data_IF_977157946748
#
_entry.id   IF_977157946748
#
_cell.length_a   1.000
_cell.length_b   1.000
_cell.length_c   1.000
_cell.angle_alpha   90.00
_cell.angle_beta   90.00
_cell.angle_gamma   90.00
#
_symmetry.space_group_name_H-M   'P 1'
#
loop_
_entity.id
_entity.type
_entity.pdbx_description
1 polymer ?
#
# COMPACT_ATOMS: atom_id res chain seq x y z
N UNK A 1 -17.72 -13.98 13.42
CA UNK A 1 -16.42 -13.48 13.33
C UNK A 1 -15.40 -12.93 14.41
N UNK A 2 -14.56 -13.55 14.63
CA UNK A 2 -13.74 -12.44 15.71
C UNK A 2 -12.27 -11.48 14.36
N UNK A 3 -12.54 -10.46 15.02
CA UNK A 3 -11.67 -9.47 14.21
C UNK A 3 -10.05 -9.96 14.12
N UNK A 4 -9.83 -10.60 15.19
CA UNK A 4 -8.28 -11.53 15.54
C UNK A 4 -8.53 -12.69 14.01
N UNK A 5 -9.15 -13.01 13.62
CA UNK A 5 -9.76 -14.13 12.12
C UNK A 5 -8.69 -13.52 10.86
N UNK A 6 -8.75 -11.82 11.29
CA UNK A 6 -8.29 -11.12 9.83
C UNK A 6 -6.87 -10.27 10.00
N UNK A 7 -6.25 -10.19 8.75
CA UNK A 7 -5.10 -9.30 9.17
C UNK A 7 -4.84 -8.68 7.84
N UNK A 8 -4.80 -6.82 8.46
CA UNK A 8 -4.34 -6.12 7.11
C UNK A 8 -3.09 -5.52 6.79
N UNK A 9 -2.61 -6.14 6.07
CA UNK A 9 -1.62 -6.11 5.66
C UNK A 9 -1.13 -4.41 4.84
N UNK A 10 -0.15 -3.83 5.54
CA UNK A 10 0.05 -2.75 4.90
C UNK A 10 1.12 -2.44 4.52
N UNK A 11 1.47 -1.37 2.99
CA UNK A 11 2.59 -1.47 2.29
C UNK A 11 3.57 -0.64 2.66
N UNK A 12 4.93 -0.50 3.04
CA UNK A 12 5.89 0.36 3.80
C UNK A 12 6.80 0.02 2.85
N UNK A 13 7.42 1.61 3.00
CA UNK A 13 8.71 1.85 2.13
C UNK A 13 9.40 2.78 2.42
N UNK A 14 8.75 3.63 3.97
CA UNK A 14 10.00 4.77 4.54
C UNK A 14 9.10 4.10 6.16
N UNK A 15 10.24 4.98 6.94
CA UNK A 15 9.62 4.93 8.18
C UNK A 15 8.53 5.86 8.45
N UNK A 16 8.41 6.81 7.90
CA UNK A 16 6.70 7.54 7.84
C UNK A 16 5.77 6.67 7.59
N UNK A 17 5.66 5.91 6.54
CA UNK A 17 4.75 4.85 5.94
C UNK A 17 5.14 3.85 6.96
N UNK A 18 5.93 3.35 8.28
CA UNK A 18 5.78 2.60 9.00
C UNK A 18 4.78 2.95 10.28
N UNK A 19 4.77 4.14 10.71
CA UNK A 19 4.44 4.71 12.12
C UNK A 19 2.94 4.89 11.18
N UNK A 20 2.67 5.21 9.68
CA UNK A 20 1.32 5.49 9.65
C UNK A 20 0.50 4.61 9.65
N UNK A 21 1.39 3.31 9.23
CA UNK A 21 0.57 1.85 9.12
C UNK A 21 -0.13 1.38 10.88
N UNK A 22 0.91 1.69 11.76
CA UNK A 22 0.53 1.95 13.12
C UNK A 22 -0.19 2.55 13.29
N UNK A 23 -0.32 3.45 13.05
CA UNK A 23 -1.73 4.69 13.10
C UNK A 23 -2.99 4.07 12.47
N UNK A 24 -3.02 3.87 11.36
CA UNK A 24 -3.93 3.15 10.56
C UNK A 24 -4.40 1.96 11.01
N UNK A 25 -3.65 1.31 12.49
CA UNK A 25 -4.28 0.35 12.27
C UNK A 25 -4.12 -0.83 11.87
N UNK A 26 -2.74 -1.25 11.29
CA UNK A 26 -2.58 -2.45 10.52
C UNK A 26 -1.79 -3.69 11.45
N UNK A 27 -1.90 -4.98 11.16
CA UNK A 27 -2.17 -6.05 11.71
C UNK A 27 -0.17 -6.46 11.51
N UNK A 28 -0.23 -6.37 10.00
CA UNK A 28 1.13 -6.45 9.35
C UNK A 28 1.86 -5.55 8.28
N UNK A 29 2.97 -5.15 8.25
CA UNK A 29 3.51 -4.33 7.04
C UNK A 29 3.99 -5.76 6.17
N UNK A 30 4.34 -5.07 5.33
CA UNK A 30 5.18 -5.39 4.67
C UNK A 30 6.07 -4.48 3.21
N UNK A 31 7.31 -5.00 3.22
CA UNK A 31 8.84 -3.93 3.06
C UNK A 31 9.64 -4.43 2.10
N UNK A 32 10.77 -4.08 1.49
CA UNK A 32 11.34 -4.61 0.65
C UNK A 32 13.40 -3.61 0.88
N UNK A 33 14.11 -4.74 1.20
CA UNK A 33 15.52 -3.93 1.04
C UNK A 33 15.72 -4.02 -0.44
N UNK A 34 17.19 -2.69 -0.39
CA UNK A 34 17.57 -3.04 -1.38
C UNK A 34 18.45 -5.04 -2.24
N UNK A 35 18.01 -4.70 -3.30
CA UNK A 35 18.25 -6.09 -4.00
C UNK A 35 16.86 -6.95 -4.42
N UNK A 36 16.54 -8.03 -4.13
CA UNK A 36 15.71 -9.07 -4.25
C UNK A 36 14.76 -9.22 -4.43
N UNK A 37 13.50 -7.61 -4.68
CA UNK A 37 12.24 -7.41 -4.45
C UNK A 37 11.74 -6.70 -5.80
N UNK A 38 10.33 -7.05 -6.02
CA UNK A 38 9.59 -6.48 -6.94
C UNK A 38 9.66 -4.73 -7.35
N UNK A 39 10.02 -4.16 -6.26
CA UNK A 39 10.30 -2.81 -6.42
C UNK A 39 11.46 -2.66 -5.85
N UNK A 40 12.72 -3.06 -6.37
CA UNK A 40 13.95 -2.83 -6.05
C UNK A 40 14.39 -1.30 -6.52
N UNK A 41 13.87 -0.87 -8.01
CA UNK A 41 14.23 0.29 -8.91
C UNK A 41 13.24 0.94 -8.64
N UNK A 42 11.83 0.71 -8.25
CA UNK A 42 11.13 1.37 -8.74
C UNK A 42 10.20 2.15 -6.83
N UNK A 43 10.77 1.73 -5.77
CA UNK A 43 9.99 2.26 -4.74
C UNK A 43 11.15 2.82 -3.75
N UNK A 44 11.53 3.38 -2.99
CA UNK A 44 12.56 3.42 -1.73
C UNK A 44 12.71 1.80 -0.91
N UNK A 45 14.26 1.63 -0.86
CA UNK A 45 13.65 0.56 -0.19
C UNK A 45 14.94 0.83 0.82
N UNK A 46 14.39 -0.20 2.13
CA UNK A 46 15.24 -0.27 3.33
C UNK A 46 16.68 -1.11 3.02
N UNK A 47 17.41 -1.07 4.35
CA UNK A 47 18.93 -1.74 4.18
C UNK A 47 18.87 -2.85 4.48
N UNK A 48 19.45 -4.15 5.05
CA UNK A 48 19.66 -4.64 5.93
C UNK A 48 19.98 -4.47 6.92
N UNK A 49 20.22 -3.47 7.18
CA UNK A 49 20.82 -2.74 8.58
C UNK A 49 19.25 -2.15 9.58
N UNK A 50 18.35 -2.12 8.60
CA UNK A 50 16.98 -1.48 9.07
C UNK A 50 16.22 -2.67 9.51
N UNK A 51 16.75 -3.84 9.14
CA UNK A 51 15.74 -5.04 9.48
C UNK A 51 15.37 -5.36 11.14
N UNK A 52 16.31 -4.99 11.66
CA UNK A 52 16.49 -4.89 13.44
C UNK A 52 15.69 -4.36 13.52
N UNK A 53 15.61 -2.72 13.07
CA UNK A 53 15.22 -1.72 13.84
C UNK A 53 13.01 -1.62 13.69
N UNK A 54 13.48 -2.24 12.26
CA UNK A 54 11.42 -2.40 12.16
C UNK A 54 11.09 -4.16 12.53
N UNK A 55 12.03 -4.89 12.84
CA UNK A 55 11.54 -5.60 13.83
C UNK A 55 11.29 -5.79 14.82
N UNK A 56 12.12 -4.43 15.61
CA UNK A 56 11.93 -4.48 16.81
C UNK A 56 10.80 -3.15 17.29
N UNK A 57 10.47 -2.06 15.98
CA UNK A 57 9.28 -1.10 16.04
C UNK A 57 7.89 -2.21 15.34
N UNK A 58 7.76 -3.12 15.02
CA UNK A 58 7.11 -3.58 15.07
C UNK A 58 6.04 -4.82 16.21
N UNK A 59 7.55 -5.11 16.68
CA UNK A 59 6.83 -6.27 18.20
C UNK A 59 6.73 -5.60 19.36
N UNK A 60 7.27 -4.26 19.24
CA UNK A 60 6.59 -3.15 20.43
C UNK A 60 5.37 -2.28 19.89
N UNK A 61 4.49 -2.81 18.57
CA UNK A 61 3.35 -2.69 18.49
C UNK A 61 2.21 -3.64 17.60
N UNK A 62 2.83 -4.92 17.95
CA UNK A 62 1.92 -6.38 18.03
C UNK A 62 1.95 -6.21 16.78
N UNK A 63 2.97 -5.89 15.51
CA UNK A 63 2.43 -6.42 14.73
C UNK A 63 3.59 -7.18 13.94
N UNK A 64 3.04 -7.57 13.14
CA UNK A 64 3.71 -8.60 12.42
C UNK A 64 4.73 -7.99 11.16
N UNK A 65 5.74 -8.11 10.78
CA UNK A 65 6.95 -7.88 9.74
C UNK A 65 6.89 -9.17 8.82
N UNK A 66 6.59 -8.83 7.36
CA UNK A 66 7.28 -9.10 6.12
C UNK A 66 8.03 -8.94 5.19
N UNK A 67 9.27 -9.49 4.96
CA UNK A 67 10.15 -8.86 4.05
C UNK A 67 9.90 -9.86 3.01
N UNK A 68 9.86 -8.61 1.30
CA UNK A 68 9.60 -9.20 0.14
C UNK A 68 10.96 -9.45 -0.51
N UNK A 69 11.39 -11.06 -0.78
CA UNK A 69 12.05 -11.51 -1.89
C UNK A 69 11.34 -12.18 -2.96
N UNK A 70 10.74 -11.42 -3.84
CA UNK A 70 9.86 -12.22 -4.53
C UNK A 70 10.20 -11.52 -5.94
N UNK A 71 11.67 -11.68 -6.41
CA UNK A 71 11.89 -11.78 -7.75
C UNK A 71 12.11 -13.32 -8.59
N UNK A 72 12.49 -13.35 -9.61
CA UNK A 72 12.83 -14.38 -9.98
C UNK A 72 14.50 -14.09 -9.61
N UNK A 73 15.55 -15.40 -8.85
CA UNK A 73 16.27 -15.48 -8.78
C UNK A 73 17.69 -16.30 -9.78
N UNK A 74 18.44 -15.95 -10.20
CA UNK A 74 19.79 -16.50 -11.06
C UNK A 74 20.52 -16.89 -10.30
N UNK A 75 21.34 -17.76 -10.94
CA UNK A 75 22.45 -18.49 -10.28
C UNK A 75 23.64 -17.68 -9.52
N UNK A 76 23.85 -16.18 -10.27
CA UNK A 76 24.38 -15.33 -9.58
C UNK A 76 23.71 -14.74 -8.38
N UNK A 77 22.99 -14.71 -7.78
CA UNK A 77 22.22 -13.68 -7.39
C UNK A 77 21.91 -14.79 -5.75
N UNK A 78 21.87 -15.92 -5.79
CA UNK A 78 22.04 -17.27 -4.97
C UNK A 78 22.53 -16.73 -3.76
N UNK A 79 24.19 -16.27 -3.70
CA UNK A 79 24.84 -15.97 -2.57
C UNK A 79 24.11 -14.39 -1.71
N UNK A 80 23.39 -13.71 -2.27
CA UNK A 80 23.10 -12.56 -1.78
C UNK A 80 21.53 -13.00 -1.50
N UNK A 81 20.64 -14.08 -2.47
CA UNK A 81 19.34 -14.05 -1.71
C UNK A 81 19.54 -15.55 -0.40
N UNK A 82 20.96 -16.05 0.15
CA UNK A 82 20.88 -16.59 0.91
C UNK A 82 21.59 -15.11 2.18
N UNK A 83 22.26 -14.68 1.84
CA UNK A 83 22.40 -13.61 2.93
C UNK A 83 21.37 -12.37 3.42
N UNK A 84 20.47 -12.42 2.49
CA UNK A 84 18.97 -11.83 2.35
C UNK A 84 18.27 -12.35 3.66
N UNK A 85 17.74 -13.65 3.60
CA UNK A 85 17.16 -14.80 4.42
C UNK A 85 17.58 -15.08 5.42
N UNK A 86 19.05 -14.80 5.48
CA UNK A 86 19.75 -14.96 7.03
C UNK A 86 19.57 -13.65 7.78
N UNK A 87 19.60 -12.87 7.09
CA UNK A 87 19.36 -11.18 8.20
C UNK A 87 18.05 -11.19 8.34
N UNK A 88 17.44 -11.55 7.41
CA UNK A 88 15.91 -11.70 8.12
C UNK A 88 15.50 -12.77 9.12
N UNK A 89 16.29 -13.58 9.13
CA UNK A 89 16.06 -14.99 10.40
C UNK A 89 16.78 -13.73 11.56
N UNK A 90 18.18 -13.78 11.45
CA UNK A 90 18.55 -12.75 12.57
C UNK A 90 17.71 -11.59 12.90
N UNK A 91 17.37 -11.05 12.52
CA UNK A 91 16.00 -10.22 12.41
C UNK A 91 14.79 -10.23 13.23
N UNK A 92 14.51 -11.44 13.00
CA UNK A 92 13.50 -11.94 13.56
C UNK A 92 12.68 -11.68 13.08
N UNK A 93 12.40 -11.35 11.59
CA UNK A 93 11.20 -10.67 10.54
C UNK A 93 10.71 -12.11 10.61
N UNK A 94 8.73 -11.50 10.56
CA UNK A 94 7.81 -12.56 10.74
C UNK A 94 7.51 -13.93 9.70
N UNK A 95 8.41 -13.47 8.69
CA UNK A 95 7.92 -13.99 7.28
C UNK A 95 8.94 -13.69 6.25
N UNK A 96 9.33 -14.14 4.75
CA UNK A 96 9.50 -13.92 3.68
C UNK A 96 7.94 -13.97 2.96
N UNK A 97 8.44 -12.90 1.96
CA UNK A 97 7.30 -13.52 0.65
C UNK A 97 7.82 -13.73 -0.60
N UNK A 98 7.94 -14.79 -0.68
CA UNK A 98 8.71 -15.10 -2.06
C UNK A 98 8.15 -16.24 -3.23
N UNK A 99 8.40 -16.07 -4.44
CA UNK A 99 7.83 -16.67 -5.52
C UNK A 99 8.92 -17.62 -6.46
N UNK A 100 10.70 -17.59 -6.12
CA UNK A 100 11.17 -18.22 -6.97
C UNK A 100 11.37 -19.35 -5.85
N UNK A 101 11.31 -20.50 -6.46
CA UNK A 101 11.70 -21.95 -5.76
C UNK A 101 13.14 -22.24 -5.04
N UNK A 102 13.84 -21.49 -5.20
CA UNK A 102 15.54 -21.08 -4.67
C UNK A 102 15.13 -20.49 -3.29
N UNK A 103 14.86 -19.42 -3.06
CA UNK A 103 14.16 -18.71 -2.08
C UNK A 103 12.80 -19.34 -1.28
N UNK A 104 12.08 -20.04 -1.63
CA UNK A 104 11.10 -21.14 -0.87
C UNK A 104 11.89 -22.11 -0.13
N UNK A 105 12.74 -23.15 -0.81
CA UNK A 105 13.34 -24.35 0.02
C UNK A 105 14.49 -23.42 0.66
N UNK A 106 15.38 -22.88 0.13
CA UNK A 106 16.06 -22.27 1.39
C UNK A 106 15.68 -21.11 2.53
N UNK A 107 14.63 -20.65 2.32
CA UNK A 107 14.07 -20.68 3.68
C UNK A 107 13.46 -20.88 4.35
N UNK A 108 12.53 -22.43 4.13
CA UNK A 108 12.36 -23.60 4.60
C UNK A 108 13.22 -24.46 5.47
N UNK A 109 14.21 -24.37 4.71
CA UNK A 109 15.33 -25.07 5.16
C UNK A 109 16.31 -24.54 6.66
N UNK A 110 16.00 -23.73 6.72
CA UNK A 110 16.45 -22.68 7.52
C UNK A 110 15.49 -22.37 8.68
N UNK A 111 14.18 -22.67 8.76
CA UNK A 111 12.82 -22.72 9.40
C UNK A 111 12.46 -21.06 9.32
N UNK A 112 12.29 -20.40 8.62
CA UNK A 112 11.92 -19.06 7.79
C UNK A 112 10.40 -19.29 7.26
N UNK A 113 9.42 -18.80 8.10
CA UNK A 113 8.00 -18.88 7.50
C UNK A 113 7.91 -18.22 6.03
N UNK A 114 7.38 -18.80 5.27
CA UNK A 114 7.05 -18.41 3.71
C UNK A 114 5.90 -18.24 3.52
N UNK A 115 5.45 -17.09 2.68
CA UNK A 115 4.36 -16.99 2.47
C UNK A 115 4.43 -16.77 0.54
N UNK A 116 3.40 -17.16 -0.34
CA UNK A 116 3.45 -17.71 -1.21
C UNK A 116 2.95 -16.31 -2.36
N UNK A 117 4.42 -15.50 -2.82
CA UNK A 117 3.90 -14.15 -3.65
C UNK A 117 2.79 -14.25 -4.48
N UNK A 118 2.40 -13.53 -5.44
CA UNK A 118 1.44 -13.48 -6.79
C UNK A 118 1.75 -13.27 -7.85
N UNK A 119 3.44 -13.55 -7.72
CA UNK A 119 3.75 -13.35 -9.24
C UNK A 119 3.82 -15.52 -9.78
N UNK A 120 3.58 -16.24 -8.31
CA UNK A 120 3.74 -17.39 -8.79
C UNK A 120 2.01 -17.96 -9.29
N UNK A 121 1.24 -16.81 -8.81
CA UNK A 121 -0.19 -17.22 -9.88
C UNK A 121 -0.75 -17.97 -9.19
N UNK A 122 -0.91 -18.31 -7.73
CA UNK A 122 -1.92 -19.41 -7.42
C UNK A 122 -3.54 -18.88 -7.82
N UNK A 123 -4.33 -20.27 -8.25
CA UNK A 123 -5.25 -20.07 -9.10
C UNK A 123 -6.27 -21.23 -9.07
N UNK A 124 -6.58 -22.21 -8.21
CA UNK A 124 -7.16 -23.55 -7.77
C UNK A 124 -6.47 -24.10 -6.88
N UNK A 125 -7.52 -25.08 -6.55
CA UNK A 125 -6.77 -25.74 -4.78
C UNK A 125 -6.17 -27.03 -5.33
N UNK A 126 -5.38 -27.24 -6.51
CA UNK A 126 -4.34 -28.50 -6.45
C UNK A 126 -3.34 -27.23 -6.72
N UNK A 127 -3.07 -26.45 -6.90
CA UNK A 127 -2.01 -25.07 -6.64
C UNK A 127 -1.45 -24.69 -5.14
N UNK A 128 -2.95 -24.78 -5.10
CA UNK A 128 -3.03 -24.20 -3.46
C UNK A 128 -2.18 -25.62 -2.43
N UNK A 129 -2.83 -26.66 -2.49
CA UNK A 129 -2.31 -27.67 -2.23
C UNK A 129 -0.36 -28.03 -1.96
N UNK A 130 -0.18 -28.48 -3.39
CA UNK A 130 1.40 -28.12 -3.71
C UNK A 130 1.81 -26.82 -2.79
N UNK A 131 1.38 -25.91 -2.88
CA UNK A 131 2.34 -24.70 -2.09
C UNK A 131 2.20 -24.87 -0.85
N UNK A 132 0.78 -25.49 -0.54
CA UNK A 132 0.75 -25.71 1.16
C UNK A 132 1.66 -26.30 1.71
N UNK A 133 2.98 -27.21 0.83
CA UNK A 133 3.99 -27.76 1.42
C UNK A 133 4.89 -26.73 1.71
N UNK A 134 4.91 -25.35 1.91
CA UNK A 134 6.07 -24.91 2.26
C UNK A 134 5.47 -23.42 2.61
N UNK A 135 4.63 -23.26 2.60
CA UNK A 135 4.19 -21.97 3.20
C UNK A 135 2.33 -22.16 3.59
N UNK A 136 2.59 -21.08 5.17
CA UNK A 136 1.22 -20.72 5.40
C UNK A 136 -0.28 -19.70 4.75
N UNK A 137 0.99 -19.07 4.40
CA UNK A 137 -0.07 -17.88 3.37
C UNK A 137 0.21 -18.01 2.02
N UNK A 138 -1.27 -18.23 1.10
CA UNK A 138 -1.02 -18.04 -0.31
C UNK A 138 -1.36 -16.86 -0.48
N UNK A 139 -1.00 -16.08 -1.57
CA UNK A 139 -1.49 -14.98 -2.41
C UNK A 139 -2.14 -15.34 -3.53
N UNK A 140 -3.68 -15.40 -3.98
CA UNK A 140 -4.15 -16.07 -4.99
C UNK A 140 -3.87 -14.73 -6.18
N UNK A 141 -3.86 -15.84 -7.29
CA UNK A 141 -4.25 -14.91 -8.62
C UNK A 141 -5.34 -13.68 -8.62
N UNK A 142 -4.90 -12.55 -9.27
CA UNK A 142 -5.51 -11.11 -9.29
C UNK A 142 -6.44 -11.49 -9.75
N UNK A 143 -6.64 -12.22 -11.50
CA UNK A 143 -7.32 -12.69 -12.10
C UNK A 143 -9.02 -13.37 -11.64
N UNK A 144 -8.56 -13.82 -10.57
CA UNK A 144 -9.69 -14.57 -9.54
C UNK A 144 -10.94 -13.87 -9.54
N UNK A 145 -12.23 -14.78 -9.94
CA UNK A 145 -13.48 -13.56 -8.69
C UNK A 145 -13.71 -14.58 -7.54
N UNK A 146 -14.63 -13.85 -6.47
CA UNK A 146 -14.94 -14.22 -5.50
C UNK A 146 -15.67 -15.50 -5.49
N UNK A 147 -15.94 -16.47 -6.56
CA UNK A 147 -17.04 -17.50 -6.29
C UNK A 147 -15.58 -18.42 -6.48
N UNK A 148 -14.20 -18.27 -7.19
CA UNK A 148 -13.69 -19.26 -7.58
C UNK A 148 -12.33 -19.27 -6.47
N UNK A 149 -12.52 -17.68 -5.83
CA UNK A 149 -11.92 -17.95 -4.50
C UNK A 149 -12.46 -18.72 -3.23
N UNK A 150 -13.40 -18.27 -3.16
CA UNK A 150 -14.75 -18.79 -2.23
C UNK A 150 -14.59 -20.95 -2.67
N UNK A 151 -14.59 -21.58 -4.00
CA UNK A 151 -14.29 -22.92 -4.53
C UNK A 151 -12.75 -23.44 -3.51
N UNK A 152 -12.00 -22.35 -3.81
CA UNK A 152 -10.34 -23.18 -3.33
C UNK A 152 -10.81 -22.96 -1.48
N UNK A 153 -10.95 -21.99 -1.20
CA UNK A 153 -11.54 -22.45 0.75
C UNK A 153 -11.97 -22.83 1.01
N UNK A 154 -13.21 -23.37 0.31
CA UNK A 154 -14.11 -24.52 0.79
C UNK A 154 -13.09 -25.77 0.64
N UNK A 155 -11.93 -25.91 -0.56
CA UNK A 155 -11.38 -27.21 -0.55
C UNK A 155 -10.39 -27.47 0.37
N UNK A 156 -9.75 -25.84 0.74
CA UNK A 156 -9.22 -26.07 1.71
C UNK A 156 -9.60 -26.27 3.31
N UNK A 157 -11.03 -25.76 3.58
CA UNK A 157 -11.17 -26.52 4.69
C UNK A 157 -12.18 -27.94 4.70
N UNK A 158 -12.57 -28.23 3.51
CA UNK A 158 -13.04 -29.69 3.28
C UNK A 158 -12.33 -30.70 3.82
N UNK A 159 -10.30 -30.63 3.13
CA UNK A 159 -9.47 -31.29 2.45
C UNK A 159 -8.60 -31.20 4.04
N UNK A 160 -8.53 -30.16 5.00
CA UNK A 160 -8.00 -29.79 6.01
C UNK A 160 -6.69 -29.34 5.62
N UNK A 161 -6.42 -28.65 4.38
CA UNK A 161 -4.80 -28.41 3.81
C UNK A 161 -4.45 -27.18 4.41
N UNK A 162 -3.36 -27.87 5.20
CA UNK A 162 -2.28 -27.04 6.27
C UNK A 162 -1.06 -26.90 5.74
N UNK A 163 -0.39 -25.25 6.34
CA UNK A 163 1.08 -25.18 6.05
C UNK A 163 1.94 -26.23 6.88
N UNK A 164 2.93 -25.59 6.62
CA UNK A 164 4.47 -26.23 7.37
C UNK A 164 4.11 -26.02 9.08
N UNK A 165 3.54 -24.86 9.47
CA UNK A 165 3.15 -25.17 10.89
C UNK A 165 2.18 -25.93 11.29
N UNK A 166 1.43 -26.38 10.17
CA UNK A 166 0.25 -27.15 11.25
C UNK A 166 -0.78 -26.26 11.11
N UNK A 167 -0.80 -25.20 10.77
CA UNK A 167 -1.85 -24.32 11.04
C UNK A 167 -2.90 -24.32 9.42
N UNK A 168 -4.33 -24.27 9.35
CA UNK A 168 -4.82 -24.29 7.91
C UNK A 168 -4.47 -23.07 6.71
N UNK A 169 -4.30 -22.92 5.68
CA UNK A 169 -3.97 -22.51 4.79
C UNK A 169 -4.23 -21.37 4.96
N UNK A 170 -3.92 -19.92 4.63
CA UNK A 170 -4.32 -18.93 4.81
C UNK A 170 -4.70 -18.14 3.56
N UNK A 171 -5.79 -18.16 3.04
CA UNK A 171 -5.45 -16.87 1.98
C UNK A 171 -5.69 -15.08 1.80
N UNK A 172 -4.52 -14.72 1.11
CA UNK A 172 -4.24 -13.65 0.84
C UNK A 172 -5.07 -12.89 -0.32
N UNK A 173 -5.43 -11.80 -0.17
CA UNK A 173 -5.58 -11.47 -1.42
C UNK A 173 -5.40 -9.77 -1.44
N UNK A 174 -5.34 -8.54 -3.19
CA UNK A 174 -5.15 -7.64 -2.81
C UNK A 174 -6.48 -6.88 -2.77
N UNK A 175 -6.55 -5.58 -1.58
CA UNK A 175 -7.62 -5.17 -1.45
C UNK A 175 -7.69 -3.75 -2.04
N UNK A 176 -6.51 -3.02 -1.84
CA UNK A 176 -6.62 -1.98 -2.54
C UNK A 176 -5.89 -1.82 -3.59
N UNK A 177 -5.66 -0.57 -4.51
CA UNK A 177 -4.02 0.63 -4.77
C UNK A 177 -3.82 -0.32 -6.20
N UNK A 178 -2.65 -0.17 -6.88
CA UNK A 178 -2.54 -0.53 -8.13
C UNK A 178 -2.47 -1.75 -8.73
N UNK A 179 -3.46 -1.59 -9.69
CA UNK A 179 -3.42 -3.35 -10.37
C UNK A 179 -2.75 -3.06 -11.50
N UNK A 180 -1.82 -4.20 -12.11
CA UNK A 180 -1.15 -3.78 -13.07
C UNK A 180 -1.62 -4.58 -14.28
N UNK A 181 -1.63 -4.22 -15.48
CA UNK A 181 -1.71 -4.46 -16.92
C UNK A 181 -1.86 -6.23 -17.28
N UNK A 182 -0.06 -6.50 -16.98
CA UNK A 182 -0.26 -7.83 -17.55
C UNK A 182 -0.14 -8.74 -15.55
N UNK A 183 -0.54 -9.89 -15.96
CA UNK A 183 -0.57 -11.32 -14.96
C UNK A 183 0.67 -11.08 -14.48
N UNK A 184 0.91 -11.43 -12.64
CA UNK A 184 1.60 -10.74 -12.26
C UNK A 184 3.24 -11.38 -12.19
N UNK A 185 4.20 -10.41 -12.27
CA UNK A 185 5.60 -11.14 -12.58
C UNK A 185 5.89 -11.72 -14.06
N UNK A 186 4.56 -11.49 -14.98
CA UNK A 186 4.59 -12.21 -16.50
C UNK A 186 4.60 -11.08 -17.41
N UNK A 187 5.26 -9.86 -17.02
CA UNK A 187 5.42 -8.42 -18.28
C UNK A 187 7.07 -8.32 -18.70
N UNK A 188 6.82 -8.41 -19.66
CA UNK A 188 7.66 -7.89 -20.89
C UNK A 188 8.14 -6.95 -21.40
N UNK A 189 7.15 -5.83 -20.86
CA UNK A 189 7.06 -4.23 -21.60
C UNK A 189 8.54 -3.84 -21.19
N UNK A 190 8.89 -3.45 -19.59
CA UNK A 190 9.93 -2.94 -19.79
C UNK A 190 10.90 -2.98 -19.80
N UNK A 191 11.14 -4.76 -20.02
CA UNK A 191 12.18 -5.66 -20.76
C UNK A 191 12.34 -5.04 -22.19
N UNK A 192 11.54 -5.59 -22.99
CA UNK A 192 11.40 -5.17 -24.25
C UNK A 192 12.15 -3.69 -24.71
N UNK A 193 11.30 -3.03 -24.28
CA UNK A 193 11.81 -1.04 -24.51
C UNK A 193 12.97 -0.64 -23.62
N UNK A 194 13.20 -1.20 -22.46
CA UNK A 194 14.34 -0.49 -21.56
C UNK A 194 14.68 -1.48 -21.19
N UNK A 195 15.27 -2.78 -21.53
CA UNK A 195 16.22 -3.64 -20.93
C UNK A 195 16.23 -4.39 -19.53
N UNK A 196 14.89 -3.78 -19.11
CA UNK A 196 14.78 -3.43 -17.56
C UNK A 196 13.57 -4.76 -16.82
N UNK A 197 13.94 -5.79 -16.73
CA UNK A 197 13.44 -6.97 -16.58
C UNK A 197 12.77 -6.66 -15.10
N UNK A 198 11.11 -6.41 -15.41
CA UNK A 198 9.99 -6.25 -14.40
C UNK A 198 9.71 -7.58 -13.29
N UNK A 199 10.18 -8.68 -13.76
CA UNK A 199 9.99 -9.55 -12.69
C UNK A 199 11.46 -9.81 -12.01
N UNK A 200 12.25 -8.86 -12.28
CA UNK A 200 13.58 -8.70 -11.89
C UNK A 200 13.86 -7.48 -10.74
N UNK A 201 12.35 -6.58 -10.43
CA UNK A 201 11.96 -5.51 -9.59
C UNK A 201 12.45 -4.14 -10.65
N UNK A 202 12.60 -4.39 -12.09
CA UNK A 202 13.22 -2.90 -12.61
C UNK A 202 12.22 -2.64 -13.70
N UNK A 203 10.66 -2.75 -13.12
CA UNK A 203 9.27 -1.92 -13.86
C UNK A 203 9.22 -0.96 -14.09
N UNK A 204 9.71 -0.14 -14.85
CA UNK A 204 9.58 1.44 -15.43
C UNK A 204 8.34 1.65 -15.89
N UNK A 205 7.15 0.81 -15.63
CA UNK A 205 5.50 1.63 -16.03
C UNK A 205 5.32 2.03 -17.17
N UNK A 206 5.64 1.43 -18.05
CA UNK A 206 5.67 1.80 -19.26
C UNK A 206 3.94 1.74 -19.95
N UNK A 207 3.52 0.42 -19.27
CA UNK A 207 1.88 0.45 -19.32
C UNK A 207 1.66 1.69 -18.75
N UNK A 208 1.78 2.72 -17.97
CA UNK A 208 0.94 4.16 -17.26
C UNK A 208 1.38 5.48 -18.45
N UNK A 209 2.07 5.38 -19.49
CA UNK A 209 2.01 6.39 -20.29
C UNK A 209 1.02 6.22 -21.14
N UNK A 210 0.63 7.48 -21.94
CA UNK A 210 -0.11 7.79 -22.83
C UNK A 210 0.33 6.91 -24.28
N UNK A 211 -0.29 5.97 -25.27
CA UNK A 211 -0.21 5.64 -26.73
C UNK A 211 -1.02 6.58 -27.50
N UNK A 212 -0.95 6.60 -28.73
CA UNK A 212 -1.07 6.83 -29.83
C UNK A 212 -1.33 5.61 -30.58
N UNK A 213 -2.38 4.70 -31.54
CA UNK A 213 -2.56 3.39 -31.80
C UNK A 213 -2.99 3.80 -33.17
N UNK A 214 -2.09 3.73 -34.46
CA UNK A 214 -2.38 3.44 -35.91
C UNK A 214 -2.93 2.38 -36.41
N UNK A 215 -3.74 2.10 -37.19
CA UNK A 215 -3.48 0.75 -37.82
C UNK A 215 -3.23 1.36 -39.18
N UNK A 216 -1.92 0.59 -39.15
CA UNK A 216 -0.87 0.87 -40.99
C UNK A 216 -1.49 0.43 -42.11
N UNK A 217 -2.30 -0.38 -42.40
CA UNK A 217 -3.22 -1.12 -43.42
C UNK A 217 -3.92 0.47 -43.89
N UNK A 218 -4.61 0.80 -43.14
CA UNK A 218 -5.93 1.58 -43.10
C UNK A 218 -5.83 3.26 -42.86
N UNK A 219 -4.72 3.48 -42.19
CA UNK A 219 -4.28 4.79 -41.46
C UNK A 219 -5.35 5.13 -40.77
N UNK A 220 -6.04 4.44 -40.15
CA UNK A 220 -7.62 4.97 -39.03
C UNK A 220 -6.71 5.22 -37.61
N UNK A 221 -6.53 6.26 -37.13
CA UNK A 221 -6.23 5.96 -35.61
C UNK A 221 -7.67 5.59 -35.43
N UNK A 222 -7.25 4.24 -34.44
CA UNK A 222 -8.07 4.34 -33.30
C UNK A 222 -8.48 5.37 -32.49
N UNK A 223 -9.34 6.11 -32.61
CA UNK A 223 -10.21 7.47 -31.56
C UNK A 223 -10.81 6.77 -30.20
N UNK A 224 -9.25 6.14 -29.71
CA UNK A 224 -9.65 5.76 -28.27
C UNK A 224 -9.59 7.28 -27.25
N UNK A 225 -10.87 7.37 -26.97
CA UNK A 225 -10.71 8.62 -26.22
C UNK A 225 -10.09 8.91 -25.11
N UNK A 226 -9.62 7.65 -24.78
CA UNK A 226 -8.44 7.47 -23.37
C UNK A 226 -7.07 6.96 -23.77
N UNK A 227 -6.07 8.22 -23.60
CA UNK A 227 -5.05 7.84 -24.13
C UNK A 227 -4.34 6.97 -23.06
N UNK A 228 -4.83 6.47 -22.30
CA UNK A 228 -3.94 5.05 -21.18
C UNK A 228 -5.07 3.92 -21.11
N UNK A 229 -4.49 3.11 -22.73
CA UNK A 229 -5.22 1.94 -22.65
C UNK A 229 -4.86 0.78 -22.17
N UNK A 230 -3.41 0.59 -21.32
CA UNK A 230 -2.76 0.09 -20.84
C UNK A 230 -2.82 0.35 -19.35
N UNK A 231 -3.33 1.59 -19.09
CA UNK A 231 -3.38 1.59 -17.39
C UNK A 231 -4.29 1.17 -16.61
N UNK A 232 -4.29 0.60 -15.95
CA UNK A 232 -5.54 0.29 -15.35
C UNK A 232 -5.81 0.92 -14.45
N UNK A 233 -7.13 1.48 -14.02
CA UNK A 233 -7.72 2.32 -12.46
C UNK A 233 -7.04 1.24 -11.42
N UNK A 234 -7.00 1.86 -10.31
CA UNK A 234 -6.75 1.35 -9.20
C UNK A 234 -7.73 0.37 -8.45
N UNK A 235 -7.64 -1.35 -7.78
CA UNK A 235 -8.26 -1.97 -7.34
C UNK A 235 -9.24 -1.05 -5.79
N UNK A 236 -10.61 -1.24 -5.61
CA UNK A 236 -10.83 -0.69 -4.50
C UNK A 236 -12.18 -1.45 -3.85
N UNK A 237 -11.96 -2.61 -3.29
CA UNK A 237 -12.90 -3.45 -2.81
C UNK A 237 -13.60 -3.09 -1.59
N UNK A 238 -13.39 -2.43 -1.08
CA UNK A 238 -13.85 -1.63 0.16
C UNK A 238 -15.77 -1.83 0.63
N UNK A 239 -16.25 -1.62 -0.55
CA UNK A 239 -17.85 -1.71 -0.67
C UNK A 239 -18.63 -2.71 -1.15
N UNK A 240 -17.18 -4.24 -1.26
CA UNK A 240 -17.79 -5.67 -1.02
C UNK A 240 -16.90 -6.19 0.46
N UNK A 241 -16.49 -5.75 0.89
CA UNK A 241 -15.70 -6.66 1.90
C UNK A 241 -15.84 -7.30 2.92
N UNK A 242 -17.35 -7.59 2.99
CA UNK A 242 -18.12 -8.64 3.14
C UNK A 242 -18.24 -9.96 2.59
N UNK A 243 -18.10 -9.60 1.15
CA UNK A 243 -17.95 -10.68 -0.05
C UNK A 243 -16.19 -11.80 0.12
N UNK A 244 -16.05 -10.55 0.16
CA UNK A 244 -14.57 -11.18 0.15
C UNK A 244 -14.14 -11.97 1.66
N UNK A 245 -14.64 -11.70 2.42
CA UNK A 245 -14.58 -12.35 3.86
C UNK A 245 -15.67 -13.69 3.95
N UNK A 246 -16.52 -13.50 3.15
CA UNK A 246 -17.37 -14.70 3.27
C UNK A 246 -16.50 -15.93 2.02
N UNK A 247 -16.49 -14.95 1.08
CA UNK A 247 -14.92 -15.97 0.26
C UNK A 247 -13.85 -16.59 0.54
N UNK A 248 -13.61 -16.41 1.58
CA UNK A 248 -12.63 -17.08 2.78
C UNK A 248 -11.27 -16.13 2.69
N UNK A 249 -11.31 -15.16 2.63
CA UNK A 249 -10.32 -14.17 2.52
C UNK A 249 -10.05 -13.84 3.97
N UNK A 250 -8.64 -14.22 4.14
CA UNK A 250 -8.14 -13.68 5.63
C UNK A 250 -6.78 -12.69 5.89
N UNK A 251 -6.25 -12.72 4.74
CA UNK A 251 -5.14 -11.50 4.49
C UNK A 251 -5.51 -10.60 3.63
N UNK A 252 -5.76 -9.32 3.50
CA UNK A 252 -5.74 -7.89 3.17
C UNK A 252 -4.68 -7.04 2.46
N UNK A 253 -4.49 -7.21 1.41
CA UNK A 253 -3.03 -6.70 0.94
C UNK A 253 -3.06 -5.56 0.82
N UNK A 254 -2.56 -4.16 0.86
CA UNK A 254 -2.78 -3.20 0.71
C UNK A 254 -1.64 -2.67 -0.79
N UNK A 255 -2.19 -2.43 -1.72
CA UNK A 255 -0.58 -2.28 -2.93
C UNK A 255 -0.10 -0.54 -2.48
N UNK A 256 1.39 -0.59 -2.21
CA UNK A 256 1.30 0.80 -2.04
C UNK A 256 2.67 1.62 -1.71
N UNK A 257 4.05 0.51 -1.77
CA UNK A 257 4.98 0.56 -1.26
C UNK A 257 5.76 1.97 -1.28
N UNK A 258 5.43 2.83 -2.70
CA UNK A 258 6.22 4.12 -3.40
C UNK A 258 4.94 4.83 -2.77
N UNK A 259 4.07 4.84 -2.00
CA UNK A 259 2.96 6.24 -1.62
C UNK A 259 3.44 6.78 -0.23
N UNK A 260 2.83 7.88 -0.63
CA UNK A 260 2.62 8.23 0.57
C UNK A 260 2.53 7.74 2.18
N UNK A 261 3.12 8.41 3.46
CA UNK A 261 2.65 8.17 4.83
C UNK A 261 0.55 8.38 4.78
N UNK A 262 0.39 9.65 4.07
CA UNK A 262 -1.07 9.79 4.66
C UNK A 262 -1.56 9.06 3.54
N UNK A 263 -1.29 8.35 2.81
CA UNK A 263 -1.75 7.28 1.21
C UNK A 263 -1.92 6.59 2.64
N UNK A 264 -0.82 5.74 3.53
CA UNK A 264 -1.14 4.34 4.00
C UNK A 264 -1.74 4.31 4.95
N UNK A 265 -2.07 5.38 5.94
CA UNK A 265 -2.65 5.93 7.29
C UNK A 265 -4.32 5.89 6.85
N UNK A 266 -4.28 6.46 5.82
CA UNK A 266 -6.02 6.77 5.22
C UNK A 266 -6.45 5.26 4.73
N UNK A 267 -5.97 4.70 3.91
CA UNK A 267 -6.00 3.15 3.26
C UNK A 267 -6.85 2.49 4.25
N UNK A 268 -5.28 2.50 5.24
CA UNK A 268 -5.49 1.10 6.35
C UNK A 268 -6.29 1.50 7.29
N UNK A 269 -6.45 2.87 7.52
CA UNK A 269 -7.65 2.84 8.88
C UNK A 269 -9.18 2.70 8.08
N UNK A 270 -9.50 2.91 6.98
CA UNK A 270 -10.26 3.00 6.12
C UNK A 270 -10.85 1.03 5.70
N UNK A 271 -9.89 0.38 5.81
CA UNK A 271 -9.83 -1.02 5.89
C UNK A 271 -10.29 -1.36 7.03
N UNK A 272 -9.40 -1.23 8.16
CA UNK A 272 -9.57 -1.82 9.13
C UNK A 272 -10.62 -1.30 10.10
N UNK A 273 -11.74 -0.38 9.77
CA UNK A 273 -12.57 0.21 10.17
C UNK A 273 -13.59 -0.79 9.53
N UNK A 274 -14.30 -1.12 7.77
CA UNK A 274 -14.25 -1.95 7.02
C UNK A 274 -14.42 -3.58 7.69
N UNK A 275 -13.53 -3.89 7.99
CA UNK A 275 -13.51 -5.65 8.46
C UNK A 275 -13.86 -5.28 10.15
N UNK A 276 -13.86 -4.38 10.95
CA UNK A 276 -14.83 -4.19 12.33
C UNK A 276 -15.63 -4.30 12.06
N UNK A 277 -16.95 -3.20 10.99
CA UNK A 277 -18.05 -2.98 10.68
C UNK A 277 -18.88 -4.73 10.22
N UNK A 278 -18.07 -5.30 9.37
CA UNK A 278 -18.16 -6.58 8.76
C UNK A 278 -18.36 -7.50 10.27
N UNK A 279 -17.34 -8.03 10.94
CA UNK A 279 -17.17 -8.61 12.20
C UNK A 279 -18.28 -8.07 13.54
N UNK A 280 -18.60 -7.35 13.67
CA UNK A 280 -19.57 -6.34 14.13
C UNK A 280 -21.24 -6.20 13.69
N UNK A 281 -21.23 -6.25 12.57
CA UNK A 281 -22.41 -6.76 11.79
C UNK A 281 -22.92 -5.57 11.55
N UNK A 282 -22.10 -4.25 11.55
CA UNK A 282 -22.80 -2.65 11.50
C UNK A 282 -22.29 -2.47 10.27
N UNK A 283 -21.52 -3.15 8.84
CA UNK A 283 -21.29 -3.00 7.43
C UNK A 283 -22.34 -2.45 6.93
N UNK A 284 -22.48 -0.82 6.24
CA UNK A 284 -23.37 -0.38 5.99
C UNK A 284 -23.12 0.25 4.53
N UNK A 285 -23.95 0.76 3.91
CA UNK A 285 -23.91 1.61 2.20
C UNK A 285 -23.00 2.89 2.78
N UNK A 286 -23.99 3.74 4.13
CA UNK A 286 -23.11 4.51 4.49
C UNK A 286 -22.02 4.81 5.09
N UNK A 287 -21.39 3.79 5.73
CA UNK A 287 -19.99 3.47 6.02
C UNK A 287 -19.12 3.38 4.78
N UNK A 288 -19.72 2.81 3.86
CA UNK A 288 -18.95 2.64 2.52
C UNK A 288 -18.99 4.13 2.09
N UNK A 289 -20.18 5.22 2.00
CA UNK A 289 -19.73 6.39 1.22
C UNK A 289 -18.85 7.57 2.18
N UNK A 290 -18.83 7.16 3.23
CA UNK A 290 -17.96 7.59 4.32
C UNK A 290 -16.19 7.55 3.84
N UNK A 291 -16.38 6.32 3.89
CA UNK A 291 -14.84 5.53 3.30
C UNK A 291 -14.49 5.94 2.22
N UNK A 292 -15.36 6.24 1.21
CA UNK A 292 -14.92 6.12 -0.20
C UNK A 292 -14.50 8.23 -0.56
N UNK A 293 -15.38 8.94 0.53
CA UNK A 293 -14.76 9.97 0.39
C UNK A 293 -13.16 10.42 1.06
N UNK A 294 -13.09 9.36 1.74
CA UNK A 294 -11.67 9.62 2.59
C UNK A 294 -10.63 8.98 1.04
N UNK A 295 -11.01 7.89 0.95
CA UNK A 295 -10.10 7.23 -0.18
C UNK A 295 -10.09 8.28 -1.47
N UNK A 296 -11.17 8.59 -2.06
CA UNK A 296 -11.12 9.85 -2.82
C UNK A 296 -9.39 10.73 -2.73
N UNK A 297 -9.69 11.37 -1.45
CA UNK A 297 -8.39 12.41 -1.00
C UNK A 297 -7.20 11.73 -1.23
N UNK A 298 -6.50 10.73 -1.16
CA UNK A 298 -5.43 10.37 -1.55
C UNK A 298 -5.09 9.67 -2.47
N UNK A 299 -3.93 9.36 -3.06
CA UNK A 299 -3.72 9.12 -4.30
C UNK A 299 -4.29 7.83 -4.72
N UNK A 300 -4.84 8.13 -6.30
CA UNK A 300 -5.62 6.65 -6.93
C UNK A 300 -5.67 6.94 -8.34
N UNK A 301 -5.89 5.67 -9.57
CA UNK A 301 -5.61 5.88 -10.61
C UNK A 301 -7.15 6.01 -11.22
N UNK A 302 -8.12 6.45 -10.40
CA UNK A 302 -9.71 6.21 -10.39
C UNK A 302 -9.92 4.77 -10.02
N UNK A 303 -11.32 3.98 -9.72
CA UNK A 303 -11.46 3.04 -8.59
C UNK A 303 -12.32 1.97 -9.48
N UNK A 304 -11.84 0.70 -9.46
CA UNK A 304 -12.81 -0.37 -9.92
C UNK A 304 -12.51 -1.48 -8.83
N UNK A 305 -13.22 -2.56 -9.59
CA UNK A 305 -13.72 -3.83 -8.62
C UNK A 305 -12.39 -4.93 -9.25
N UNK A 306 -11.56 -4.58 -10.08
CA UNK A 306 -10.75 -5.57 -10.25
C UNK A 306 -11.66 -6.58 -11.10
N UNK A 307 -10.99 -8.36 -11.02
CA UNK A 307 -12.02 -9.07 -11.96
C UNK A 307 -13.25 -9.74 -10.99
N UNK A 308 -12.57 -9.51 -9.55
CA UNK A 308 -13.46 -9.97 -8.61
C UNK A 308 -14.81 -10.38 -8.47
N UNK A 309 -15.82 -9.72 -9.20
CA UNK A 309 -17.33 -9.28 -9.16
C UNK A 309 -17.43 -10.03 -10.34
N UNK A 310 -16.50 -10.53 -11.26
CA UNK A 310 -16.81 -11.22 -12.48
C UNK A 310 -16.85 -10.32 -13.49
N UNK A 311 -16.30 -9.32 -13.53
CA UNK A 311 -16.35 -8.62 -14.28
C UNK A 311 -15.14 -9.18 -15.41
N UNK A 312 -15.48 -9.04 -17.04
CA UNK A 312 -14.82 -9.84 -18.19
C UNK A 312 -14.03 -9.02 -19.06
N UNK A 313 -13.80 -7.46 -18.44
CA UNK A 313 -13.48 -6.19 -18.99
C UNK A 313 -12.60 -5.74 -17.85
N UNK A 314 -11.27 -5.25 -18.43
CA UNK A 314 -10.50 -4.31 -17.69
C UNK A 314 -11.10 -2.71 -17.33
N UNK A 315 -10.83 -2.27 -16.55
CA UNK A 315 -11.19 -0.51 -16.71
C UNK A 315 -9.84 0.46 -16.52
N UNK A 316 -9.66 1.32 -17.40
CA UNK A 316 -8.21 1.94 -17.54
C UNK A 316 -8.80 3.44 -17.29
N UNK A 317 -7.52 4.16 -16.65
CA UNK A 317 -7.27 5.70 -15.90
C UNK A 317 -7.93 6.28 -17.36
N UNK A 318 -8.33 7.92 -16.91
CA UNK A 318 -8.58 8.64 -18.33
C UNK A 318 -7.59 9.98 -18.32
N UNK A 319 -6.88 9.98 -16.99
CA UNK A 319 -5.77 10.63 -16.87
C UNK A 319 -4.59 10.05 -16.55
N UNK A 320 -3.24 11.17 -16.81
CA UNK A 320 -2.15 10.89 -16.01
C UNK A 320 -1.71 11.24 -14.52
N UNK A 321 -1.25 10.19 -13.88
CA UNK A 321 -1.24 10.47 -12.76
C UNK A 321 -1.77 10.58 -11.69
N UNK A 322 -2.19 11.22 -10.65
CA UNK A 322 -3.21 10.95 -9.70
C UNK A 322 -4.44 12.00 -10.19
N UNK A 323 -5.65 10.52 -9.33
CA UNK A 323 -7.11 11.47 -9.48
C UNK A 323 -7.50 11.77 -8.29
N UNK A 324 -6.64 12.31 -7.45
CA UNK A 324 -6.73 12.53 -5.79
C UNK A 324 -7.59 13.56 -5.69
N UNK A 325 -8.55 14.08 -4.92
CA UNK A 325 -9.50 15.13 -4.96
C UNK A 325 -8.38 16.30 -4.35
N UNK A 326 -7.27 15.90 -3.68
CA UNK A 326 -6.60 16.76 -2.64
C UNK A 326 -4.95 16.94 -2.94
N UNK A 327 -4.06 17.86 -2.23
CA UNK A 327 -2.91 18.08 -3.08
C UNK A 327 -2.26 18.39 -1.50
N UNK A 328 -1.05 18.06 -1.38
CA UNK A 328 -0.25 18.39 -0.32
C UNK A 328 0.34 19.39 -0.77
N UNK A 329 0.37 20.55 -0.31
CA UNK A 329 1.33 21.83 -0.66
C UNK A 329 2.07 22.09 0.87
N UNK A 330 3.35 22.07 0.26
CA UNK A 330 4.39 22.22 2.07
C UNK A 330 4.58 23.53 2.19
N UNK A 331 4.19 24.01 3.83
CA UNK A 331 4.16 25.25 4.19
C UNK A 331 5.23 25.35 5.46
N UNK A 332 5.00 24.58 6.25
CA UNK A 332 6.16 24.96 7.65
C UNK A 332 6.92 22.86 8.16
N UNK A 333 7.54 24.03 8.62
CA UNK A 333 8.64 22.73 9.56
C UNK A 333 8.28 22.82 11.69
N UNK A 334 8.29 21.59 11.66
CA UNK A 334 8.21 21.33 13.09
C UNK A 334 9.12 21.89 13.72
N UNK A 335 9.31 22.56 14.83
CA UNK A 335 10.40 23.11 15.50
C UNK A 335 10.11 22.42 17.22
N UNK A 336 8.99 22.97 17.81
CA UNK A 336 8.98 22.22 19.07
C UNK A 336 7.53 21.74 19.35
N UNK A 337 7.43 20.71 19.93
CA UNK A 337 6.26 20.02 21.17
C UNK A 337 6.09 20.18 21.98
N UNK A 338 4.82 20.84 22.90
CA UNK A 338 4.57 21.26 24.09
C UNK A 338 4.33 19.81 24.87
N UNK A 339 4.41 18.58 25.35
CA UNK A 339 3.35 17.68 25.60
C UNK A 339 2.27 17.37 26.81
N UNK A 340 2.85 18.89 27.78
CA UNK A 340 1.64 19.20 28.81
C UNK A 340 0.14 19.60 27.92
N UNK A 341 0.23 20.33 27.06
CA UNK A 341 -0.67 21.13 26.25
C UNK A 341 -1.08 20.40 25.19
N UNK A 342 -0.32 19.40 24.16
CA UNK A 342 -0.74 19.09 22.76
C UNK A 342 -0.22 20.37 22.48
N UNK A 343 0.52 21.12 22.37
CA UNK A 343 0.33 22.29 21.06
C UNK A 343 1.96 21.75 20.42
N UNK A 344 1.64 21.68 19.41
CA UNK A 344 3.33 22.18 18.25
C UNK A 344 3.06 23.39 17.34
N UNK A 345 4.53 24.08 17.73
CA UNK A 345 5.25 25.00 16.86
C UNK A 345 5.92 24.83 15.77
N UNK A 346 5.67 25.87 14.74
CA UNK A 346 6.54 26.08 13.24
C UNK A 346 6.70 26.89 12.99
N UNK A 347 7.58 26.85 12.14
CA UNK A 347 8.11 27.85 11.54
C UNK A 347 7.57 28.10 9.84
N UNK A 348 6.84 28.71 9.50
CA UNK A 348 6.05 29.12 8.24
C UNK A 348 7.41 29.01 7.28
N UNK A 349 7.67 28.15 6.41
CA UNK A 349 8.88 28.56 5.42
C UNK A 349 8.17 28.89 3.81
N UNK A 350 6.81 28.42 3.80
CA UNK A 350 6.38 28.50 2.35
C UNK A 350 4.99 28.57 2.41
N UNK A 351 4.07 29.02 1.32
CA UNK A 351 2.35 29.32 1.63
C UNK A 351 1.86 30.42 2.99
N UNK A 352 0.77 29.91 3.17
CA UNK A 352 0.07 30.65 4.51
C UNK A 352 -0.74 29.10 5.00
N UNK A 353 -1.23 29.75 5.88
CA UNK A 353 -1.56 28.72 6.84
C UNK A 353 -3.15 29.45 7.33
N UNK A 354 -4.87 29.10 7.37
CA UNK A 354 -5.81 29.92 7.85
C UNK A 354 -6.53 28.80 9.14
N UNK A 355 -7.23 29.13 9.81
CA UNK A 355 -8.30 28.58 10.55
C UNK A 355 -8.91 28.15 9.79
N UNK A 356 -9.36 26.79 10.03
CA UNK A 356 -10.15 25.85 8.96
C UNK A 356 -9.65 24.61 8.16
N UNK A 357 -8.45 25.11 7.74
CA UNK A 357 -7.62 24.65 6.99
C UNK A 357 -7.32 23.02 7.41
N UNK A 358 -7.48 22.04 6.23
CA UNK A 358 -6.82 20.93 6.24
C UNK A 358 -5.57 20.59 6.14
N UNK A 359 -5.05 19.77 7.25
CA UNK A 359 -3.79 19.53 6.93
C UNK A 359 -2.74 18.25 7.41
N UNK A 360 -1.55 18.01 6.84
CA UNK A 360 -0.63 16.91 6.84
C UNK A 360 0.16 17.10 7.35
N UNK A 361 0.65 16.50 8.77
CA UNK A 361 1.79 16.41 9.31
C UNK A 361 2.82 15.47 9.31
N UNK A 362 4.17 15.48 9.03
CA UNK A 362 4.62 13.77 8.77
C UNK A 362 6.14 14.12 9.00
N UNK A 363 6.52 12.93 9.32
CA UNK A 363 8.15 12.92 9.82
C UNK A 363 8.53 11.51 9.75
N UNK A 364 9.66 10.92 10.07
CA UNK A 364 10.43 9.59 10.16
C UNK A 364 9.46 8.71 11.40
N UNK A 365 9.42 9.43 12.51
CA UNK A 365 8.78 8.93 13.58
C UNK A 365 7.62 9.34 14.01
N UNK A 366 6.82 10.28 13.00
CA UNK A 366 5.52 10.75 13.67
C UNK A 366 4.63 10.13 12.21
N UNK A 367 5.03 9.67 11.88
CA UNK A 367 4.09 9.15 10.53
C UNK A 367 3.54 10.24 9.96
N UNK A 368 2.01 10.14 9.83
CA UNK A 368 0.96 10.92 9.23
C UNK A 368 0.04 11.62 10.04
N UNK A 369 -0.04 12.78 10.44
CA UNK A 369 -1.18 13.25 11.28
C UNK A 369 -2.30 13.79 10.49
N UNK A 370 -3.42 13.73 10.49
CA UNK A 370 -4.05 14.30 9.46
C UNK A 370 -5.46 15.27 10.15
N UNK A 371 -5.30 16.63 10.21
CA UNK A 371 -6.37 16.98 11.07
C UNK A 371 -6.50 18.73 10.60
N UNK A 372 -7.86 19.16 10.88
CA UNK A 372 -8.07 20.78 10.62
C UNK A 372 -7.95 21.56 11.89
N UNK A 373 -7.06 22.45 11.46
CA UNK A 373 -6.94 23.36 12.36
C UNK A 373 -7.89 24.53 13.21
N UNK A 374 -7.93 24.21 13.92
CA UNK A 374 -8.99 24.94 15.04
C UNK A 374 -8.62 26.75 15.33
N UNK A 375 -7.62 26.54 15.62
CA UNK A 375 -6.63 27.68 16.25
C UNK A 375 -5.40 27.71 15.24
N UNK A 376 -5.04 28.88 15.67
CA UNK A 376 -3.67 29.35 15.78
C UNK A 376 -3.14 30.38 16.16
N UNK A 377 -2.10 30.36 16.69
CA UNK A 377 -1.37 31.41 17.84
C UNK A 377 -0.36 31.69 16.84
N UNK A 378 0.19 33.06 17.08
CA UNK A 378 1.75 33.99 16.88
C UNK A 378 1.92 34.69 17.92
N UNK A 379 2.63 35.07 18.88
CA UNK A 379 3.50 34.83 19.63
C UNK A 379 1.93 34.85 20.77
N UNK A 380 1.54 33.55 21.26
CA UNK A 380 0.65 33.38 22.35
C UNK A 380 -0.96 34.45 21.99
N UNK A 381 -0.96 35.21 20.72
CA UNK A 381 -2.31 35.37 20.91
C UNK A 381 -3.46 34.49 19.48
N UNK A 382 -4.49 34.57 19.27
CA UNK A 382 -4.62 33.68 18.37
C UNK A 382 -5.05 34.80 17.12
N UNK A 383 -5.24 34.05 16.00
CA UNK A 383 -5.05 35.07 14.39
C UNK A 383 -5.73 33.84 13.65
N UNK A 384 -6.39 34.70 12.68
CA UNK A 384 -6.91 33.77 11.51
C UNK A 384 -6.42 33.28 10.47
N UNK A 385 -4.97 33.95 10.27
CA UNK A 385 -3.77 33.26 9.56
C UNK A 385 -2.56 33.28 10.10
N UNK A 386 -1.74 32.34 9.54
CA UNK A 386 -0.02 33.22 9.86
C UNK A 386 0.53 33.01 8.12
N UNK A 387 1.45 33.83 8.02
CA UNK A 387 2.43 33.66 7.17
C UNK A 387 3.55 33.28 6.96
N UNK A 388 4.59 33.44 5.88
CA UNK A 388 5.70 32.82 5.67
C UNK A 388 6.77 33.92 6.98
N UNK A 389 7.66 33.04 7.52
CA UNK A 389 8.50 33.58 8.13
C UNK A 389 8.26 33.84 9.69
N UNK A 390 6.68 33.59 10.36
CA UNK A 390 6.11 33.70 10.93
C UNK A 390 6.41 32.05 12.13
N UNK A 391 6.43 32.50 13.27
CA UNK A 391 6.48 31.18 14.25
C UNK A 391 5.46 31.58 14.74
N UNK A 392 4.48 30.01 14.69
CA UNK A 392 2.92 29.62 14.90
C UNK A 392 2.95 28.52 15.98
N UNK A 393 1.59 28.15 16.58
CA UNK A 393 1.68 27.09 17.36
C UNK A 393 0.02 26.49 16.89
N UNK A 394 -0.13 25.89 16.86
CA UNK A 394 -1.50 25.15 17.08
C UNK A 394 -1.35 23.77 17.82
N UNK A 395 -2.59 23.38 17.96
CA UNK A 395 -3.22 22.22 19.14
C UNK A 395 -3.07 21.04 18.24
N UNK A 396 -2.35 19.95 18.69
CA UNK A 396 -1.81 18.59 18.03
C UNK A 396 -2.02 17.55 18.81
N UNK A 397 -3.18 16.61 19.10
CA UNK A 397 -3.04 15.90 19.97
C UNK A 397 -1.84 14.73 19.80
N UNK A 398 -1.36 14.22 18.70
CA UNK A 398 -0.33 13.34 18.55
C UNK A 398 0.89 14.04 18.71
N UNK A 399 1.89 13.51 18.86
CA UNK A 399 3.74 14.17 19.24
C UNK A 399 3.91 14.42 17.92
N UNK A 400 4.39 15.92 17.58
CA UNK A 400 5.31 16.28 16.53
C UNK A 400 6.71 16.23 17.44
N UNK A 401 7.69 16.25 16.10
CA UNK A 401 8.91 16.21 16.56
C UNK A 401 9.29 17.09 15.51
N UNK A 402 10.59 18.17 16.05
CA UNK A 402 11.56 19.01 14.92
C UNK A 402 11.58 18.29 13.72
N UNK A 403 12.12 19.29 12.89
CA UNK A 403 12.04 18.99 11.45
C UNK A 403 10.77 18.23 10.20
N UNK A 404 9.56 17.69 11.47
CA UNK A 404 8.89 17.46 11.01
C UNK A 404 8.12 18.41 9.84
N UNK A 405 7.79 17.74 8.61
CA UNK A 405 6.89 18.92 7.76
C UNK A 405 5.18 18.95 7.85
N UNK A 406 4.90 20.12 8.18
CA UNK A 406 3.79 20.47 7.76
C UNK A 406 3.09 20.79 6.50
N UNK A 407 2.24 19.82 5.87
CA UNK A 407 1.52 20.76 4.67
C UNK A 407 0.19 20.52 4.47
N UNK A 408 -0.19 22.07 3.97
CA UNK A 408 -1.68 22.36 3.85
C UNK A 408 -2.38 21.37 3.06
N UNK A 409 -3.63 20.57 2.87
CA UNK A 409 -4.34 19.43 2.10
C UNK A 409 -5.19 20.55 1.43
N UNK A 410 -4.68 20.86 0.48
CA UNK A 410 -5.91 21.83 -0.60
C UNK A 410 -7.04 21.11 -1.29
N UNK A 411 -8.32 21.63 -1.95
CA UNK A 411 -8.75 20.72 -3.49
C UNK A 411 -7.74 20.94 -4.69
N UNK A 412 -7.90 19.82 -5.62
CA UNK A 412 -7.18 19.89 -6.41
C UNK A 412 -7.47 21.56 -7.67
N UNK A 413 -8.79 21.12 -7.54
CA UNK A 413 -9.25 22.14 -8.47
C UNK A 413 -9.22 23.48 -7.84
N UNK A 414 -9.01 23.80 -7.10
CA UNK A 414 -8.67 24.95 -6.47
C UNK A 414 -7.12 25.31 -6.55
N UNK A 415 -6.23 24.68 -6.76
CA UNK A 415 -5.10 24.73 -6.57
C UNK A 415 -4.71 25.41 -8.29
N UNK A 416 -5.69 24.32 -9.06
CA UNK A 416 -5.48 24.75 -10.84
C UNK A 416 -6.43 25.66 -10.73
N UNK A 417 -7.05 26.43 -10.77
CA UNK A 417 -7.44 27.45 -10.99
C UNK A 417 -6.88 28.58 -10.70
N UNK A 418 -6.12 28.89 -9.54
CA UNK A 418 -5.16 29.83 -8.99
C UNK A 418 -4.14 29.53 -9.85
N UNK A 419 -3.35 28.67 -10.35
CA UNK A 419 -2.70 28.58 -11.23
C UNK A 419 -2.87 28.99 -12.81
N UNK A 420 -3.94 28.80 -13.02
CA UNK A 420 -4.42 29.35 -15.02
C UNK A 420 -4.53 30.61 -14.52
N UNK A 421 -4.71 31.57 -13.41
CA UNK A 421 -4.83 33.45 -13.12
C UNK A 421 -3.43 33.59 -13.43
N UNK A 422 -2.31 33.08 -12.46
CA UNK A 422 -1.19 33.64 -12.36
C UNK A 422 -0.47 33.10 -14.12
#
# INVERSE_FOLDING_TARGET
>A
MNRKDFEIMAPVGSYESLYAAIQGGADAIYFGIEGLNMRARSANNFTTDDLRKIAGICDENDLKSYLTVNTIVYDEDIALMHEIVNAAKEAKISAIIASDMATILYARSIDVEVHISTQVNVSNSEAARFYAQYADVLVLARELNLTQVAGIYDTIQRDNICGPHGERLRIEMFCHGALCMAVSGKCYLSLHEMNSSANRGACTQICRRGYEVTDRETGDQLAIENKYIMSPKDLKTIHFMNKMIDAGVRVFKIEGRARSAEYVRTVVSCYNEAINACCNGTYSEEMVAGWDERLKKVFNRGFWNGYYLGQRLGEWTSKYGSSATRVKIYAAKGMRYFSNIHVAEFLMENDELHVGDEIVISGPTTGAIIMKVEEIRVDLKPVEKTVRGERFSIKVDERVRPSDKLYVWRDVEEVRRQRVIK
#
